data_IF_241898661724
#
_entry.id   IF_241898661724
#
_cell.length_a   1.000
_cell.length_b   1.000
_cell.length_c   1.000
_cell.angle_alpha   90.00
_cell.angle_beta   90.00
_cell.angle_gamma   90.00
#
_symmetry.space_group_name_H-M   'P 1'
#
loop_
_entity.id
_entity.type
_entity.pdbx_description
1 polymer ?
#
# COMPACT_ATOMS: atom_id res chain seq x y z
N UNK A 1 10.82 24.82 -22.70
CA UNK A 1 10.28 25.03 -21.20
C UNK A 1 8.86 24.98 -21.35
N UNK A 2 8.43 23.40 -21.38
CA UNK A 2 7.20 23.01 -21.82
C UNK A 2 6.19 23.56 -21.02
N UNK A 3 5.18 23.84 -20.28
CA UNK A 3 3.92 24.05 -19.35
C UNK A 3 3.67 22.48 -18.65
N UNK A 4 3.99 21.35 -19.53
CA UNK A 4 4.51 19.80 -18.99
C UNK A 4 5.05 19.73 -17.36
N UNK A 5 6.05 20.38 -17.55
CA UNK A 5 7.11 20.04 -16.51
C UNK A 5 6.84 20.33 -15.14
N UNK A 6 5.69 21.15 -14.87
CA UNK A 6 4.84 21.62 -13.82
C UNK A 6 3.85 21.01 -13.47
N UNK A 7 3.53 19.62 -14.04
CA UNK A 7 2.89 18.79 -13.81
C UNK A 7 3.48 17.46 -12.50
N UNK A 8 3.94 17.38 -11.80
CA UNK A 8 4.28 16.30 -10.64
C UNK A 8 4.08 15.40 -11.53
N UNK A 9 5.17 14.58 -12.10
CA UNK A 9 4.92 13.33 -12.31
C UNK A 9 4.65 12.07 -11.25
N UNK A 10 3.72 11.29 -12.07
CA UNK A 10 3.33 10.53 -10.27
C UNK A 10 3.47 9.17 -11.38
N UNK A 11 4.31 8.06 -10.62
CA UNK A 11 4.78 7.02 -10.92
C UNK A 11 3.49 5.87 -11.58
N UNK A 12 3.56 5.97 -13.02
CA UNK A 12 2.86 5.01 -13.58
C UNK A 12 2.89 3.31 -12.87
N UNK A 13 1.44 2.88 -13.21
CA UNK A 13 1.26 1.13 -12.06
C UNK A 13 2.67 0.22 -12.12
N UNK A 14 3.59 0.14 -13.44
CA UNK A 14 4.97 0.10 -13.87
C UNK A 14 5.87 0.33 -13.68
N UNK A 15 5.87 1.54 -13.44
CA UNK A 15 7.43 2.40 -13.01
C UNK A 15 7.07 1.56 -11.43
N UNK A 16 5.99 1.97 -10.50
CA UNK A 16 5.72 1.41 -9.22
C UNK A 16 6.24 0.00 -9.03
N UNK A 17 5.46 -0.87 -9.54
CA UNK A 17 5.84 -2.35 -9.75
C UNK A 17 7.62 -2.39 -9.75
N UNK A 18 8.38 -1.39 -10.98
CA UNK A 18 9.61 -1.64 -10.73
C UNK A 18 10.34 -1.19 -9.78
N UNK A 19 9.74 -0.31 -9.42
CA UNK A 19 10.76 -0.14 -7.98
C UNK A 19 10.23 -1.03 -6.86
N UNK A 20 9.06 -1.22 -6.81
CA UNK A 20 8.80 -2.23 -5.84
C UNK A 20 9.78 -4.03 -6.16
N UNK A 21 10.22 -4.05 -7.07
CA UNK A 21 10.80 -5.38 -7.71
C UNK A 21 12.16 -5.31 -6.80
N UNK A 22 13.23 -4.04 -6.87
CA UNK A 22 14.38 -3.79 -6.85
C UNK A 22 14.08 -4.28 -5.38
N UNK A 23 13.43 -4.17 -4.69
CA UNK A 23 13.66 -4.81 -3.44
C UNK A 23 14.15 -5.96 -3.39
N UNK A 24 14.70 -6.83 -2.45
CA UNK A 24 14.97 -8.10 -2.58
C UNK A 24 14.16 -9.21 -2.07
N UNK A 25 14.34 -10.48 -2.94
CA UNK A 25 14.04 -11.08 -3.46
C UNK A 25 13.27 -11.99 -1.51
N UNK A 26 12.04 -12.11 -1.09
CA UNK A 26 11.33 -12.66 -0.36
C UNK A 26 11.32 -11.25 0.80
N UNK A 27 11.26 -10.05 0.42
CA UNK A 27 11.11 -9.13 1.26
C UNK A 27 9.62 -8.72 0.61
N UNK A 28 8.98 -7.59 1.52
CA UNK A 28 7.42 -7.73 1.59
C UNK A 28 6.99 -6.85 -0.12
N UNK A 29 8.06 -5.81 -0.36
CA UNK A 29 8.00 -4.62 -1.14
C UNK A 29 8.08 -5.39 -2.85
N UNK A 30 8.97 -6.65 -2.47
CA UNK A 30 9.22 -7.43 -3.81
C UNK A 30 7.64 -8.23 -4.23
N UNK A 31 7.21 -9.05 -2.79
CA UNK A 31 6.32 -9.90 -3.22
C UNK A 31 4.93 -8.99 -3.82
N UNK A 32 4.98 -7.91 -3.02
CA UNK A 32 3.99 -6.26 -3.55
C UNK A 32 3.66 -6.27 -5.02
N UNK A 33 5.45 -6.22 -5.23
CA UNK A 33 5.23 -6.01 -7.24
C UNK A 33 4.69 -7.03 -8.11
N UNK A 34 4.96 -8.26 -7.44
CA UNK A 34 4.17 -9.31 -8.31
C UNK A 34 2.43 -9.29 -8.27
N UNK A 35 1.76 -8.18 -7.27
CA UNK A 35 0.61 -8.24 -7.17
C UNK A 35 -0.11 -7.06 -7.89
N UNK A 36 -1.13 -6.99 -8.71
CA UNK A 36 -2.07 -6.39 -9.48
C UNK A 36 -2.47 -5.09 -8.29
N UNK A 37 -2.85 -4.18 -8.87
CA UNK A 37 -3.24 -2.86 -8.41
C UNK A 37 -5.07 -2.86 -8.31
N UNK A 38 -6.03 -3.26 -7.84
CA UNK A 38 -7.07 -3.51 -7.37
C UNK A 38 -7.87 -2.79 -6.98
N UNK A 39 -7.45 -1.72 -6.12
CA UNK A 39 -8.05 -0.76 -5.39
C UNK A 39 -7.19 0.28 -5.77
N UNK A 40 -7.71 1.31 -7.02
CA UNK A 40 -7.38 2.78 -7.47
C UNK A 40 -7.89 3.76 -6.83
N UNK A 41 -9.49 3.52 -6.28
CA UNK A 41 -9.78 4.57 -5.07
C UNK A 41 -9.31 5.26 -3.54
N UNK A 42 -9.70 6.31 -3.34
CA UNK A 42 -8.95 6.64 -1.86
C UNK A 42 -9.87 5.34 -1.05
N UNK A 43 -8.87 4.79 -0.41
CA UNK A 43 -9.20 3.64 0.62
C UNK A 43 -9.75 4.00 2.15
N UNK A 44 -9.81 4.98 1.98
CA UNK A 44 -10.76 5.24 3.61
C UNK A 44 -12.46 4.78 3.78
N UNK A 45 -11.93 4.35 4.69
CA UNK A 45 -13.62 3.58 5.29
C UNK A 45 -13.41 2.23 4.39
N UNK A 46 -13.13 1.96 3.21
CA UNK A 46 -13.57 0.43 3.17
C UNK A 46 -12.86 -0.33 3.37
N UNK A 47 -13.44 -1.35 3.31
CA UNK A 47 -13.32 -3.02 3.85
C UNK A 47 -12.36 -3.79 2.58
N UNK A 48 -11.35 -3.77 3.35
CA UNK A 48 -9.72 -4.08 2.61
C UNK A 48 -9.58 -5.22 3.49
N UNK A 49 -9.36 -6.62 2.55
CA UNK A 49 -8.35 -7.80 3.04
C UNK A 49 -7.21 -7.91 2.74
N UNK A 50 -6.35 -7.54 3.41
CA UNK A 50 -4.73 -7.48 3.37
C UNK A 50 -4.28 -8.83 2.45
N UNK A 51 -3.47 -8.50 1.52
CA UNK A 51 -2.42 -9.57 0.85
C UNK A 51 -1.80 -10.45 0.90
N UNK A 52 -1.77 -10.61 2.21
CA UNK A 52 -0.98 -11.96 3.09
C UNK A 52 -1.51 -13.01 2.77
N UNK A 53 -2.23 -13.82 2.41
CA UNK A 53 -2.54 -14.96 1.79
C UNK A 53 -2.11 -14.98 0.57
N UNK A 54 -1.77 -13.95 -0.73
CA UNK A 54 -1.23 -13.72 -1.72
C UNK A 54 0.35 -13.79 -1.81
N UNK A 55 0.42 -13.36 -0.97
CA UNK A 55 2.26 -13.48 -0.37
C UNK A 55 3.05 -14.53 -0.17
N UNK A 56 4.28 -14.88 -0.54
CA UNK A 56 5.09 -15.90 0.33
C UNK A 56 5.55 -15.73 1.91
N UNK A 57 5.64 -14.32 2.06
CA UNK A 57 5.73 -13.78 3.47
C UNK A 57 4.66 -13.67 4.26
N UNK A 58 3.33 -14.17 3.51
CA UNK A 58 1.92 -13.54 4.34
C UNK A 58 1.89 -14.76 4.73
N UNK A 59 1.15 -14.27 6.04
CA UNK A 59 1.13 -15.48 7.49
C UNK A 59 0.30 -16.65 7.10
N UNK A 60 -0.96 -16.47 6.05
CA UNK A 60 -1.42 -17.31 5.43
C UNK A 60 -2.95 -16.58 6.10
N UNK A 61 -2.82 -15.93 7.21
CA UNK A 61 -4.36 -15.99 7.78
C UNK A 61 -4.70 -14.64 7.18
N UNK A 62 -6.12 -14.51 7.13
CA UNK A 62 -7.25 -13.65 6.52
C UNK A 62 -6.98 -12.60 7.68
N UNK A 63 -6.52 -11.10 6.79
CA UNK A 63 -7.17 -10.20 7.94
C UNK A 63 -7.79 -8.77 7.33
N UNK A 64 -8.93 -8.59 7.51
CA UNK A 64 -9.22 -7.48 7.02
C UNK A 64 -9.41 -6.56 7.67
N UNK A 65 -9.33 -5.52 7.01
CA UNK A 65 -8.92 -4.03 7.62
C UNK A 65 -9.96 -2.97 6.99
N UNK A 66 -9.90 -1.78 8.03
CA UNK A 66 -10.22 -0.16 7.63
C UNK A 66 -9.63 1.13 7.70
N UNK A 67 -9.22 1.54 6.52
CA UNK A 67 -8.21 2.71 6.54
C UNK A 67 -8.66 3.37 7.38
N UNK A 68 -8.45 4.67 8.58
CA UNK A 68 -8.89 5.53 9.16
C UNK A 68 -8.12 6.59 8.78
N UNK A 69 -6.76 6.65 8.66
CA UNK A 69 -6.30 7.80 8.87
C UNK A 69 -5.13 7.64 8.03
N UNK A 70 -4.54 8.44 7.10
CA UNK A 70 -3.07 8.29 5.76
C UNK A 70 -2.42 9.31 6.62
N UNK A 71 -1.41 9.10 6.60
CA UNK A 71 -0.02 9.26 7.11
C UNK A 71 0.90 9.38 5.73
N UNK A 72 1.11 10.61 5.28
CA UNK A 72 1.97 10.95 3.90
C UNK A 72 3.34 10.74 4.73
N UNK A 73 4.57 10.37 3.21
CA UNK A 73 5.88 10.48 3.68
C UNK A 73 6.15 11.79 3.73
N UNK A 74 7.42 12.00 5.03
CA UNK A 74 7.69 13.34 4.95
C UNK A 74 8.45 13.86 3.29
N UNK A 75 8.39 15.25 2.75
CA UNK A 75 9.29 15.34 2.15
C UNK A 75 10.39 15.54 2.44
N UNK A 76 11.34 15.23 2.03
CA UNK A 76 13.13 15.27 2.27
C UNK A 76 12.77 16.60 1.76
N UNK A 77 13.22 17.65 2.33
CA UNK A 77 13.90 18.88 1.65
C UNK A 77 15.27 18.65 1.14
N UNK A 78 15.40 18.98 -0.22
CA UNK A 78 16.49 18.92 -1.02
C UNK A 78 16.55 17.80 -2.51
N UNK A 79 15.35 17.17 -2.73
CA UNK A 79 15.49 16.43 -3.64
C UNK A 79 15.77 17.29 -5.20
N UNK A 80 16.44 17.79 -5.54
CA UNK A 80 16.30 18.60 -6.64
C UNK A 80 16.60 17.39 -7.77
N UNK A 81 15.26 16.88 -8.03
CA UNK A 81 15.26 16.33 -9.63
C UNK A 81 14.01 15.34 -10.12
N UNK A 82 13.50 15.92 -11.32
CA UNK A 82 12.34 15.56 -11.34
C UNK A 82 11.75 14.04 -11.67
N UNK A 83 12.07 13.31 -10.06
CA UNK A 83 11.81 11.26 -10.43
C UNK A 83 9.92 11.78 -9.84
N UNK A 84 9.60 10.57 -10.59
CA UNK A 84 8.14 10.53 -10.36
C UNK A 84 7.67 10.33 -9.03
N UNK A 85 6.98 11.02 -8.05
CA UNK A 85 6.44 11.10 -7.39
C UNK A 85 6.06 9.70 -6.96
N UNK A 86 6.18 8.82 -5.95
CA UNK A 86 5.72 7.70 -5.61
C UNK A 86 4.38 7.49 -5.96
N UNK A 87 3.25 6.43 -6.62
CA UNK A 87 1.81 6.73 -6.52
C UNK A 87 1.07 5.96 -5.28
N UNK A 88 1.56 5.09 -4.90
CA UNK A 88 1.18 4.97 -3.63
C UNK A 88 2.26 4.93 -1.77
N UNK A 89 2.84 6.40 -1.92
CA UNK A 89 3.35 6.95 -1.34
C UNK A 89 2.86 6.80 0.33
N UNK A 90 3.41 6.57 1.39
CA UNK A 90 3.18 6.40 3.17
C UNK A 90 2.42 5.07 3.73
N UNK A 91 1.69 5.41 4.55
CA UNK A 91 0.86 4.29 4.86
C UNK A 91 -0.33 5.09 5.83
N UNK A 92 -1.15 3.88 5.85
CA UNK A 92 -2.79 4.37 6.82
C UNK A 92 -2.55 3.67 7.79
N UNK A 93 -3.22 4.14 9.13
CA UNK A 93 -3.77 3.57 10.40
C UNK A 93 -4.81 3.02 9.95
N UNK A 94 -4.92 1.29 10.00
CA UNK A 94 -5.87 0.96 9.85
C UNK A 94 -6.80 -0.09 11.07
N UNK A 95 -8.07 0.04 11.19
CA UNK A 95 -8.39 -1.08 12.19
C UNK A 95 -8.65 -2.42 11.64
N UNK A 96 -8.76 -2.95 12.78
CA UNK A 96 -9.10 -4.71 12.21
C UNK A 96 -10.40 -4.66 12.37
N UNK A 97 -11.17 -5.01 11.20
CA UNK A 97 -12.71 -5.86 11.95
C UNK A 97 -12.73 -7.34 11.36
N UNK A 98 -11.98 -8.10 10.85
CA UNK A 98 -12.12 -9.17 10.73
C UNK A 98 -10.43 -9.67 11.14
N UNK A 99 -10.50 -10.93 11.43
CA UNK A 99 -8.87 -11.57 11.74
C UNK A 99 -9.29 -12.88 12.28
N UNK A 100 -8.13 -13.88 11.36
CA UNK A 100 -7.88 -14.82 12.01
C UNK A 100 -6.58 -15.41 12.75
N UNK A 101 -5.44 -13.98 12.71
CA UNK A 101 -4.42 -13.93 12.75
C UNK A 101 -4.30 -13.86 14.45
N UNK A 102 -3.56 -14.89 15.38
CA UNK A 102 -3.64 -14.82 16.55
C UNK A 102 -2.71 -13.35 17.20
N UNK A 103 -1.84 -12.94 16.52
CA UNK A 103 -1.32 -11.04 16.92
C UNK A 103 -2.10 -10.13 16.85
N UNK A 104 -3.38 -10.29 15.83
CA UNK A 104 -3.50 -8.76 15.00
C UNK A 104 -5.10 -9.36 14.90
N UNK A 105 -6.32 -8.95 16.38
CA UNK A 105 -7.36 -9.54 17.02
C UNK A 105 -8.25 -8.56 16.54
N UNK A 106 -9.54 -8.68 16.40
CA UNK A 106 -10.51 -7.38 15.74
C UNK A 106 -10.60 -6.64 17.25
N UNK A 107 -10.93 -5.83 16.65
CA UNK A 107 -11.04 -4.78 17.86
C UNK A 107 -9.63 -4.41 18.96
N UNK A 108 -8.67 -4.81 18.81
CA UNK A 108 -6.78 -4.48 19.23
C UNK A 108 -6.78 -2.97 18.52
N UNK A 109 -5.28 -3.27 18.29
CA UNK A 109 -4.14 -2.05 17.97
C UNK A 109 -4.78 -1.90 16.45
N UNK A 110 -4.57 -0.61 16.71
CA UNK A 110 -4.22 -0.33 14.96
C UNK A 110 -3.12 -0.58 14.18
N UNK A 111 -3.42 -0.96 12.84
CA UNK A 111 -2.04 -1.45 12.27
C UNK A 111 -1.36 -0.57 11.51
N UNK A 112 -0.01 0.01 11.05
CA UNK A 112 0.21 0.74 10.20
C UNK A 112 0.11 -0.14 9.16
N UNK A 113 -0.52 -0.05 8.00
CA UNK A 113 -0.19 -0.64 6.55
C UNK A 113 0.25 -0.29 5.46
N UNK A 114 1.36 0.19 4.85
CA UNK A 114 1.74 0.47 3.41
C UNK A 114 0.73 0.89 2.47
N UNK A 115 0.23 2.04 2.14
CA UNK A 115 -0.62 2.24 1.03
C UNK A 115 -0.52 1.28 -0.33
N UNK A 116 0.81 0.89 -0.50
CA UNK A 116 1.14 0.12 -2.14
C UNK A 116 0.27 -0.93 -1.25
N UNK A 117 0.49 -1.68 -0.17
CA UNK A 117 -0.03 -2.99 0.31
C UNK A 117 -2.01 -3.12 0.29
N UNK A 118 -2.17 -1.86 0.89
CA UNK A 118 -3.84 -1.76 0.81
C UNK A 118 -4.45 -1.30 -0.71
N UNK A 119 -3.42 -0.54 -1.75
CA UNK A 119 -3.86 -0.59 -3.19
C UNK A 119 -4.01 -2.43 -3.39
N UNK A 120 -3.32 -3.25 -3.31
CA UNK A 120 -2.72 -4.54 -4.00
C UNK A 120 -4.35 -5.94 -2.61
N UNK A 121 -4.50 -5.45 -1.52
CA UNK A 121 -5.51 -5.60 -0.93
C UNK A 121 -6.77 -6.25 -2.32
N UNK A 122 -7.92 -7.15 -0.97
CA UNK A 122 -8.66 -7.18 -1.88
C UNK A 122 -10.18 -6.79 -1.28
N UNK A 123 -10.89 -5.46 -2.21
CA UNK A 123 -12.31 -5.17 -1.60
C UNK A 123 -13.31 -6.08 -1.19
N UNK A 124 -13.77 -6.07 0.11
CA UNK A 124 -15.06 -7.00 0.45
C UNK A 124 -16.39 -5.72 0.33
N UNK A 125 -17.41 -6.27 -0.31
CA UNK A 125 -18.88 -6.12 -0.35
C UNK A 125 -19.19 -6.44 0.48
N UNK A 126 -20.09 -5.93 1.43
CA UNK A 126 -21.20 -6.33 2.31
C UNK A 126 -22.73 -6.64 1.48
#
# INVERSE_FOLDING_TARGET
MSFLEKIGFVETAEQEAQRLAQSPEGSANHELSKLPVTIEQWPQDLLIELPWHATERGSGHRVVVVPIEYRGEARTEGEEEPRPRKRHAGWWNCAVVASDHPSYPVGGYRLSIPAAELARGKRIEL
#
